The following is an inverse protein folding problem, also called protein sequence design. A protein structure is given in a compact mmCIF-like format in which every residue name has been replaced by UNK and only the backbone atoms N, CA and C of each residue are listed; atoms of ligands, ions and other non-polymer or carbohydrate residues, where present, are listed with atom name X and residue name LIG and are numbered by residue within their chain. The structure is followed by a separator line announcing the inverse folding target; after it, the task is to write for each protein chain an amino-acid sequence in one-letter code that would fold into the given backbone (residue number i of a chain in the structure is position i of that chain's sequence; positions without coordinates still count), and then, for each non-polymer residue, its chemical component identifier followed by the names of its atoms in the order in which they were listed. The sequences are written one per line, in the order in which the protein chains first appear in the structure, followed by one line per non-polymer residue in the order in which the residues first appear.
data_IF_587274695422
#
_entry.id   IF_587274695422
#
_cell.length_a   1.000
_cell.length_b   1.000
_cell.length_c   1.000
_cell.angle_alpha   90.00
_cell.angle_beta   90.00
_cell.angle_gamma   90.00
#
_symmetry.space_group_name_H-M   'P 1'
#
loop_
_entity.id
_entity.type
_entity.pdbx_description
1 polymer ?
#
# COMPACT_ATOMS: atom_id res chain seq x y z
N UNK A 1 -6.06 60.73 23.26
CA UNK A 1 -6.57 59.28 23.43
C UNK A 1 -6.99 58.40 22.23
N UNK A 2 -6.00 58.56 20.95
CA UNK A 2 -5.95 57.83 19.63
C UNK A 2 -4.89 56.80 19.31
N UNK A 3 -3.77 57.21 20.45
CA UNK A 3 -2.53 55.92 20.18
C UNK A 3 -2.70 54.85 21.19
N UNK A 4 -3.43 54.76 21.87
CA UNK A 4 -3.40 53.78 23.39
C UNK A 4 -4.21 52.81 22.88
N UNK A 5 -5.40 52.86 22.03
CA UNK A 5 -6.11 51.64 21.25
C UNK A 5 -5.47 51.10 20.36
N UNK A 6 -4.71 51.53 19.23
CA UNK A 6 -3.87 50.94 17.95
C UNK A 6 -2.63 49.53 18.81
N UNK A 7 -2.28 50.34 19.95
CA UNK A 7 -0.88 49.19 20.07
C UNK A 7 -1.91 48.41 20.68
N UNK A 8 -3.08 48.15 21.51
CA UNK A 8 -3.34 47.33 22.25
C UNK A 8 -4.22 46.65 21.14
N UNK A 9 -4.64 47.20 19.43
CA UNK A 9 -5.05 46.01 18.92
C UNK A 9 -4.40 45.47 18.31
N UNK A 10 -3.16 45.81 18.16
CA UNK A 10 -1.96 45.09 17.11
C UNK A 10 -1.33 43.79 18.39
N UNK A 11 -1.17 44.23 19.53
CA UNK A 11 -0.64 43.08 20.52
C UNK A 11 -1.81 42.11 20.53
N UNK A 12 -2.86 42.24 20.23
CA UNK A 12 -4.05 40.79 20.64
C UNK A 12 -4.22 40.41 19.35
N UNK A 13 -3.40 41.23 18.16
CA UNK A 13 -3.71 40.00 16.86
C UNK A 13 -2.31 39.65 16.64
N UNK A 14 -1.26 39.82 17.48
CA UNK A 14 -0.01 38.99 17.58
C UNK A 14 -0.33 37.87 17.97
N UNK A 15 -0.81 38.08 19.05
CA UNK A 15 -0.89 37.34 20.37
C UNK A 15 -1.97 35.85 19.64
N UNK A 16 -3.06 36.32 18.90
CA UNK A 16 -4.10 35.46 18.18
C UNK A 16 -3.34 34.70 17.37
N UNK A 17 -2.41 35.42 16.51
CA UNK A 17 -1.15 34.93 15.36
C UNK A 17 -0.32 33.66 15.94
N UNK A 18 0.17 33.91 16.84
CA UNK A 18 0.94 33.14 17.95
C UNK A 18 0.07 31.84 18.74
N UNK A 19 -1.10 31.97 18.74
CA UNK A 19 -2.00 30.99 19.18
C UNK A 19 -2.31 30.57 18.24
N UNK A 20 -2.75 30.86 16.88
CA UNK A 20 -2.83 29.62 16.03
C UNK A 20 -1.47 29.28 15.07
N UNK A 21 -0.23 29.72 15.21
CA UNK A 21 0.68 28.94 14.52
C UNK A 21 1.31 27.87 16.16
N UNK A 22 0.80 27.90 17.07
CA UNK A 22 0.73 27.03 18.04
C UNK A 22 0.08 25.82 17.41
N UNK A 23 -0.94 25.38 16.57
CA UNK A 23 -1.33 24.29 16.57
C UNK A 23 -0.35 22.97 16.46
N UNK A 24 -0.79 22.02 17.18
CA UNK A 24 -0.26 20.82 17.68
C UNK A 24 0.57 20.33 16.79
N UNK A 25 1.90 20.32 16.38
CA UNK A 25 2.47 19.22 15.40
C UNK A 25 1.78 18.04 15.57
N UNK A 26 1.28 17.67 14.23
CA UNK A 26 1.02 16.11 13.74
C UNK A 26 1.37 15.14 14.73
N UNK A 27 0.55 14.26 15.80
CA UNK A 27 0.87 13.71 16.80
C UNK A 27 1.20 12.22 15.79
N UNK A 28 2.68 12.43 15.86
CA UNK A 28 3.39 11.12 16.18
C UNK A 28 2.61 9.99 16.42
N UNK A 29 2.60 8.46 15.66
CA UNK A 29 1.73 7.78 15.77
C UNK A 29 2.53 7.38 17.32
N UNK A 30 1.64 6.62 18.14
CA UNK A 30 2.24 6.59 19.46
C UNK A 30 3.09 5.69 19.31
N UNK A 31 3.99 5.40 20.03
CA UNK A 31 5.53 4.35 19.36
C UNK A 31 4.73 2.88 20.08
N UNK A 32 5.22 1.99 18.85
CA UNK A 32 4.89 0.80 19.22
C UNK A 32 5.16 -0.19 19.84
N UNK A 33 4.63 -0.80 20.51
CA UNK A 33 5.09 -1.57 21.46
C UNK A 33 5.63 -2.65 21.33
N UNK A 34 6.92 -3.12 21.80
CA UNK A 34 7.79 -4.34 21.74
C UNK A 34 7.08 -5.54 21.26
N UNK A 35 5.78 -5.65 21.57
CA UNK A 35 4.87 -6.85 21.20
C UNK A 35 4.10 -6.80 19.62
N UNK A 36 3.45 -5.84 19.62
CA UNK A 36 3.00 -4.81 18.15
C UNK A 36 4.50 -5.06 17.48
N UNK A 37 5.25 -4.66 17.46
CA UNK A 37 6.87 -4.69 16.54
C UNK A 37 7.25 -6.64 16.50
N UNK A 38 7.05 -7.58 17.52
CA UNK A 38 7.78 -8.47 16.72
C UNK A 38 6.42 -9.13 15.64
N UNK A 39 4.98 -8.90 16.63
CA UNK A 39 4.22 -9.63 15.89
C UNK A 39 4.06 -9.21 14.15
N UNK A 40 4.20 -7.93 13.97
CA UNK A 40 4.87 -7.45 12.41
C UNK A 40 6.07 -7.72 12.40
N UNK A 41 6.98 -8.34 12.72
CA UNK A 41 7.78 -8.54 11.89
C UNK A 41 7.91 -9.99 11.66
N UNK A 42 7.60 -10.72 12.85
CA UNK A 42 6.62 -12.52 12.12
C UNK A 42 5.82 -12.06 10.72
N UNK A 43 4.90 -11.36 10.83
CA UNK A 43 3.99 -11.59 10.33
C UNK A 43 4.61 -10.92 8.60
N UNK A 44 5.67 -10.27 8.74
CA UNK A 44 6.11 -9.66 7.27
C UNK A 44 7.58 -10.77 6.80
N UNK A 45 8.43 -11.84 7.86
CA UNK A 45 9.08 -12.30 7.40
C UNK A 45 8.13 -13.66 7.05
N UNK A 46 7.03 -14.48 7.88
CA UNK A 46 6.68 -15.53 7.67
C UNK A 46 5.40 -15.61 7.24
N UNK A 47 4.41 -14.59 7.31
CA UNK A 47 3.45 -14.52 6.49
C UNK A 47 2.06 -14.39 7.62
N UNK A 48 2.58 -15.10 8.92
CA UNK A 48 1.65 -15.08 9.98
C UNK A 48 2.22 -14.99 11.33
N UNK A 49 2.31 -14.46 12.21
CA UNK A 49 2.37 -14.48 13.62
C UNK A 49 2.71 -15.93 14.15
N UNK A 50 3.71 -16.14 14.90
CA UNK A 50 4.21 -17.23 15.86
C UNK A 50 3.43 -17.10 17.03
N UNK A 51 3.23 -18.51 17.13
CA UNK A 51 2.40 -18.72 18.53
C UNK A 51 3.62 -18.82 19.55
N UNK A 52 3.44 -19.53 20.79
CA UNK A 52 4.04 -19.30 21.96
C UNK A 52 4.85 -18.43 22.88
N UNK A 53 5.70 -18.81 23.60
CA UNK A 53 6.51 -17.95 24.60
C UNK A 53 7.26 -16.66 23.58
N UNK A 54 7.30 -15.55 24.06
CA UNK A 54 8.09 -14.36 23.05
C UNK A 54 9.34 -14.60 23.81
N UNK A 55 9.97 -15.38 24.59
CA UNK A 55 11.69 -14.83 24.68
C UNK A 55 12.54 -16.14 23.34
N UNK A 56 11.64 -17.57 23.01
CA UNK A 56 12.04 -18.31 22.03
C UNK A 56 11.92 -17.60 20.73
N UNK A 57 10.70 -17.20 20.27
CA UNK A 57 10.09 -16.14 19.09
C UNK A 57 11.33 -15.48 19.05
N UNK A 58 11.92 -14.38 19.65
CA UNK A 58 12.61 -13.57 19.39
C UNK A 58 14.14 -14.04 19.45
N UNK A 59 14.79 -15.25 20.02
CA UNK A 59 15.86 -16.16 19.80
C UNK A 59 15.68 -16.39 18.74
N UNK A 60 14.68 -16.85 18.06
CA UNK A 60 14.68 -17.81 16.70
C UNK A 60 14.47 -16.63 15.35
N UNK A 61 13.58 -15.00 15.78
CA UNK A 61 14.33 -14.09 14.70
C UNK A 61 15.88 -14.12 14.41
N UNK A 62 16.60 -13.96 15.47
CA UNK A 62 17.64 -13.15 15.81
C UNK A 62 18.41 -14.35 14.92
N UNK A 63 18.58 -15.59 15.41
CA UNK A 63 19.09 -16.51 14.40
C UNK A 63 19.10 -16.40 13.12
N UNK A 64 17.44 -15.89 12.52
CA UNK A 64 17.54 -15.84 11.32
C UNK A 64 18.22 -14.49 10.47
N UNK A 65 17.72 -13.54 11.31
CA UNK A 65 17.88 -12.10 10.97
C UNK A 65 19.43 -11.66 10.82
N UNK A 66 20.12 -12.02 12.10
CA UNK A 66 21.76 -11.67 12.75
C UNK A 66 23.09 -12.82 12.47
N UNK A 67 22.21 -13.82 12.60
CA UNK A 67 22.52 -15.13 12.89
C UNK A 67 23.73 -15.44 13.97
N UNK A 68 23.23 -14.75 15.37
CA UNK A 68 23.89 -14.76 16.16
C UNK A 68 22.27 -14.52 17.42
N UNK A 69 22.21 -14.84 18.58
CA UNK A 69 21.58 -14.57 20.02
C UNK A 69 21.72 -13.38 20.23
N UNK A 70 20.97 -12.43 20.29
CA UNK A 70 20.99 -11.21 20.50
C UNK A 70 21.23 -11.05 22.18
N UNK A 71 21.91 -10.19 22.54
CA UNK A 71 22.14 -9.37 24.25
C UNK A 71 21.19 -8.24 24.38
N UNK A 72 21.21 -7.92 26.04
CA UNK A 72 20.41 -6.95 26.72
C UNK A 72 19.02 -7.50 26.50
N UNK A 73 17.83 -6.54 27.15
CA UNK A 73 16.56 -6.85 27.50
C UNK A 73 15.97 -6.67 26.13
N UNK A 74 15.07 -8.01 26.46
CA UNK A 74 13.96 -8.05 25.55
C UNK A 74 13.56 -6.84 24.66
N UNK A 75 12.97 -5.74 25.32
CA UNK A 75 12.64 -4.78 24.39
C UNK A 75 13.90 -4.22 23.75
N UNK A 76 15.15 -4.09 23.98
CA UNK A 76 16.40 -3.93 23.17
C UNK A 76 16.59 -4.66 21.88
N UNK A 77 16.26 -5.98 22.19
CA UNK A 77 16.32 -7.25 20.80
C UNK A 77 15.75 -6.92 20.24
N UNK A 78 14.40 -6.68 20.48
CA UNK A 78 13.30 -6.64 19.58
C UNK A 78 13.44 -5.29 18.57
N UNK A 79 13.83 -4.14 19.26
CA UNK A 79 13.72 -3.20 18.45
C UNK A 79 15.07 -3.21 17.73
N UNK A 80 16.22 -3.92 17.72
CA UNK A 80 17.25 -4.11 17.03
C UNK A 80 17.00 -5.27 15.77
N UNK A 81 15.94 -6.07 16.21
CA UNK A 81 15.44 -6.76 14.97
C UNK A 81 14.77 -5.79 13.80
N UNK A 82 13.65 -4.94 14.37
CA UNK A 82 13.25 -3.85 14.16
C UNK A 82 13.89 -3.10 12.87
N UNK A 83 15.06 -2.46 13.73
CA UNK A 83 15.97 -1.93 12.61
C UNK A 83 16.25 -2.42 11.68
N UNK A 84 16.94 -3.49 11.75
CA UNK A 84 17.52 -4.14 10.80
C UNK A 84 16.87 -4.68 9.66
N UNK A 85 15.57 -4.96 9.83
CA UNK A 85 14.70 -4.72 8.88
C UNK A 85 14.06 -3.36 8.01
N UNK A 86 14.60 -2.17 8.68
CA UNK A 86 14.33 -1.26 7.78
C UNK A 86 13.15 -0.48 8.76
N UNK A 87 12.48 -0.31 10.33
CA UNK A 87 11.60 -0.80 11.09
C UNK A 87 11.52 1.09 10.80
N UNK A 88 11.21 1.85 9.78
CA UNK A 88 10.93 3.81 10.25
C UNK A 88 12.10 4.40 10.18
N UNK A 89 13.03 4.43 9.94
CA UNK A 89 14.32 5.43 9.29
C UNK A 89 13.67 5.88 7.75
N UNK A 90 13.86 6.87 7.87
CA UNK A 90 13.71 7.54 6.75
C UNK A 90 15.10 7.30 6.18
N UNK A 91 15.00 7.06 4.85
CA UNK A 91 16.23 7.01 4.32
C UNK A 91 17.14 5.45 4.24
N UNK A 92 16.51 4.78 4.96
CA UNK A 92 16.85 3.38 4.93
C UNK A 92 16.16 2.50 4.13
N UNK A 93 16.69 1.91 2.86
CA UNK A 93 15.79 0.61 2.08
C UNK A 93 15.75 -0.27 2.54
N UNK A 94 14.02 -0.47 2.98
CA UNK A 94 14.11 -1.59 3.93
C UNK A 94 14.19 -2.74 3.34
N UNK A 95 14.32 -4.51 3.47
CA UNK A 95 14.68 -5.27 3.14
C UNK A 95 13.74 -6.22 2.44
N UNK A 96 12.52 -5.47 2.66
CA UNK A 96 11.24 -5.65 1.63
C UNK A 96 11.52 -4.76 0.63
N UNK A 97 11.86 -3.53 0.07
CA UNK A 97 12.07 -3.24 -1.05
C UNK A 97 13.34 -3.47 -1.93
N UNK A 98 14.14 -4.13 -1.20
CA UNK A 98 15.19 -4.92 -2.18
C UNK A 98 15.18 -6.03 -3.01
N UNK A 99 13.65 -6.77 -1.92
CA UNK A 99 12.92 -8.09 -2.30
C UNK A 99 12.21 -7.78 -3.90
N UNK A 100 11.48 -6.75 -3.58
CA UNK A 100 10.62 -5.97 -4.39
C UNK A 100 11.54 -5.83 -5.60
N UNK A 101 12.64 -5.04 -5.49
CA UNK A 101 13.48 -4.26 -6.81
C UNK A 101 13.82 -5.76 -7.34
N UNK A 102 14.34 -6.62 -6.70
CA UNK A 102 15.13 -7.67 -7.23
C UNK A 102 14.03 -8.89 -8.12
N UNK A 103 12.70 -8.85 -7.34
CA UNK A 103 11.62 -9.19 -7.95
C UNK A 103 11.24 -9.30 -9.18
N UNK A 104 11.25 -8.17 -9.56
CA UNK A 104 10.95 -6.52 -10.67
C UNK A 104 11.57 -6.64 -11.66
N UNK A 105 13.11 -6.63 -11.58
CA UNK A 105 14.34 -6.97 -12.47
C UNK A 105 14.38 -8.64 -13.15
N UNK A 106 13.81 -9.31 -12.17
CA UNK A 106 14.23 -10.96 -12.95
C UNK A 106 12.81 -10.99 -13.24
N UNK A 107 11.99 -10.52 -12.97
CA UNK A 107 10.29 -11.22 -13.65
C UNK A 107 9.85 -10.23 -14.39
N UNK A 108 9.91 -9.15 -14.03
CA UNK A 108 9.43 -7.55 -14.71
C UNK A 108 7.83 -7.39 -13.63
N UNK A 109 7.79 -8.30 -13.08
CA UNK A 109 7.02 -8.42 -11.49
C UNK A 109 7.09 -8.73 -10.01
N UNK A 110 6.04 -8.53 -9.46
CA UNK A 110 6.25 -8.75 -7.97
C UNK A 110 5.39 -9.82 -7.70
N UNK A 111 5.85 -10.49 -7.02
CA UNK A 111 5.37 -11.57 -6.54
C UNK A 111 4.82 -11.41 -4.77
N UNK A 112 3.30 -12.73 -4.46
CA UNK A 112 2.99 -12.46 -3.29
C UNK A 112 3.60 -13.32 -2.68
N UNK A 113 3.88 -13.27 -0.91
CA UNK A 113 3.75 -14.32 -0.10
C UNK A 113 4.80 -13.34 0.39
N UNK A 114 5.28 -14.77 1.95
CA UNK A 114 6.00 -13.88 3.09
C UNK A 114 7.46 -13.42 2.11
N UNK A 115 8.03 -12.61 3.51
CA UNK A 115 9.56 -12.60 2.80
C UNK A 115 10.72 -13.55 2.28
N UNK A 116 10.17 -14.54 3.25
CA UNK A 116 11.69 -15.69 3.20
C UNK A 116 11.20 -16.53 2.16
N UNK A 117 9.51 -16.65 2.02
CA UNK A 117 9.45 -17.41 0.36
C UNK A 117 10.07 -16.81 -0.56
N UNK A 118 9.51 -15.50 -0.71
CA UNK A 118 9.85 -14.81 -2.06
C UNK A 118 11.42 -14.80 -2.42
N UNK A 119 12.12 -14.73 -1.08
CA UNK A 119 13.71 -14.74 -1.13
C UNK A 119 14.44 -15.47 -2.24
N UNK A 120 13.93 -17.01 -1.45
CA UNK A 120 13.75 -18.13 -1.89
C UNK A 120 14.05 -18.40 -2.65
N UNK A 121 12.68 -17.68 -3.47
CA UNK A 121 12.00 -18.23 -4.76
C UNK A 121 13.28 -17.40 -5.71
N UNK A 122 13.49 -16.12 -5.27
CA UNK A 122 14.70 -15.78 -6.00
C UNK A 122 16.14 -16.41 -6.28
N UNK A 123 16.75 -16.71 -4.87
CA UNK A 123 17.69 -17.40 -4.53
C UNK A 123 17.35 -18.53 -5.70
N UNK A 124 16.22 -19.64 -5.88
CA UNK A 124 16.68 -20.46 -6.70
C UNK A 124 16.81 -20.05 -7.77
N UNK A 125 16.07 -19.12 -8.77
CA UNK A 125 16.12 -18.48 -9.67
C UNK A 125 17.51 -18.23 -10.18
N UNK A 126 18.50 -17.40 -9.23
CA UNK A 126 19.35 -16.19 -9.41
C UNK A 126 20.64 -17.78 -9.46
N UNK A 127 20.72 -18.25 -8.32
CA UNK A 127 21.82 -19.38 -7.85
C UNK A 127 21.61 -20.55 -7.80
N UNK A 128 20.17 -21.13 -8.16
CA UNK A 128 19.75 -23.08 -7.96
C UNK A 128 19.91 -23.14 -6.91
N UNK A 129 19.69 -22.56 -5.87
CA UNK A 129 19.84 -23.05 -4.03
C UNK A 129 19.29 -22.10 -3.38
N UNK A 130 18.95 -22.05 -2.36
CA UNK A 130 18.29 -21.23 -1.26
C UNK A 130 19.40 -21.61 -0.15
N UNK A 131 20.05 -20.17 0.68
CA UNK A 131 21.00 -19.70 0.96
C UNK A 131 20.69 -20.21 2.69
N UNK A 132 21.80 -20.83 3.21
CA UNK A 132 21.25 -20.75 5.42
C UNK A 132 22.32 -19.56 5.54
N UNK A 133 22.41 -18.36 5.15
CA UNK A 133 23.30 -17.03 5.73
C UNK A 133 22.53 -16.48 6.27
N UNK A 134 22.64 -15.31 6.99
CA UNK A 134 21.95 -14.36 7.34
C UNK A 134 21.23 -13.80 7.05
N UNK A 135 20.03 -13.36 7.08
CA UNK A 135 18.75 -12.42 6.14
C UNK A 135 19.21 -11.62 4.92
N UNK A 136 20.31 -10.77 6.02
CA UNK A 136 20.52 -9.10 5.02
C UNK A 136 21.81 -9.98 4.21
N UNK A 137 22.57 -10.64 4.65
CA UNK A 137 23.38 -11.24 3.74
C UNK A 137 23.56 -11.75 2.28
N UNK A 138 21.74 -12.59 2.69
CA UNK A 138 21.19 -13.02 1.37
C UNK A 138 20.74 -12.56 0.53
N UNK A 139 20.12 -10.83 1.11
CA UNK A 139 19.72 -10.25 0.50
C UNK A 139 20.66 -8.77 -0.30
N UNK A 140 21.86 -8.85 0.21
CA UNK A 140 23.06 -8.10 -0.07
C UNK A 140 23.60 -8.67 -1.53
N UNK A 141 23.96 -10.41 -1.56
CA UNK A 141 24.42 -10.57 -2.52
C UNK A 141 22.81 -11.13 -3.55
N UNK A 142 21.87 -10.99 -3.55
CA UNK A 142 20.85 -11.07 -4.57
C UNK A 142 20.56 -9.45 -4.93
N UNK A 143 20.93 -8.81 -4.26
CA UNK A 143 20.79 -7.35 -4.96
C UNK A 143 22.12 -6.91 -5.73
N UNK A 144 23.45 -7.45 -5.11
CA UNK A 144 24.47 -7.53 -5.64
C UNK A 144 24.50 -7.59 -7.11
N UNK A 145 23.83 -8.80 -7.62
CA UNK A 145 23.58 -9.53 -8.84
C UNK A 145 22.47 -8.65 -9.61
N UNK A 146 21.35 -8.47 -9.01
CA UNK A 146 20.54 -7.83 -10.16
C UNK A 146 20.55 -6.31 -10.04
N UNK A 147 21.45 -5.52 -9.49
CA UNK A 147 21.58 -4.14 -9.43
C UNK A 147 23.07 -3.70 -10.39
N UNK A 148 23.89 -4.45 -9.82
CA UNK A 148 25.38 -5.31 -10.53
C UNK A 148 25.66 -3.60 -9.48
N UNK A 149 26.97 -3.22 -10.40
CA UNK A 149 28.16 -2.36 -9.56
C UNK A 149 27.86 -0.99 -9.42
N UNK A 150 26.74 -0.50 -9.78
CA UNK A 150 26.58 0.64 -9.51
C UNK A 150 24.90 0.75 -7.89
N UNK A 151 24.88 -0.33 -7.68
CA UNK A 151 23.78 -0.38 -6.64
C UNK A 151 22.52 -0.23 -7.02
N UNK A 152 21.93 0.04 -5.58
CA UNK A 152 20.75 0.62 -5.96
C UNK A 152 20.25 2.09 -5.94
N UNK A 153 19.77 2.09 -7.25
CA UNK A 153 19.29 3.76 -7.53
C UNK A 153 18.48 4.51 -6.98
N UNK A 154 17.93 4.02 -5.44
CA UNK A 154 16.99 4.39 -5.14
C UNK A 154 17.18 6.05 -4.74
N UNK A 155 15.90 7.17 -4.96
CA UNK A 155 15.74 8.34 -4.84
C UNK A 155 14.09 8.75 -4.65
N UNK A 156 13.66 9.56 -3.84
CA UNK A 156 12.45 10.56 -3.10
C UNK A 156 12.26 10.48 -4.44
N UNK A 157 11.15 10.82 -5.27
CA UNK A 157 10.10 11.04 -6.47
C UNK A 157 8.89 11.59 -5.89
N UNK A 158 8.09 12.08 -6.52
CA UNK A 158 6.92 13.07 -5.93
C UNK A 158 5.99 11.97 -7.19
N UNK A 159 5.07 11.50 -6.59
CA UNK A 159 4.03 10.87 -7.19
C UNK A 159 2.87 11.97 -7.37
N UNK A 160 2.57 12.21 -8.72
CA UNK A 160 1.75 13.62 -8.82
C UNK A 160 0.08 12.50 -8.72
N UNK A 161 -0.87 13.42 -7.98
CA UNK A 161 -2.59 13.33 -8.23
C UNK A 161 -2.93 13.13 -9.62
N UNK A 162 -3.32 12.49 -9.88
CA UNK A 162 -4.08 11.80 -11.14
C UNK A 162 -3.29 10.68 -11.84
N UNK A 163 -1.90 10.88 -11.39
CA UNK A 163 -1.37 9.71 -12.29
C UNK A 163 -2.43 8.18 -12.65
N UNK A 164 -2.37 7.67 -13.50
CA UNK A 164 -3.47 6.44 -13.71
C UNK A 164 -2.59 5.20 -13.42
N UNK A 165 -3.34 4.31 -12.88
CA UNK A 165 -2.72 3.03 -12.43
C UNK A 165 -3.95 2.14 -13.05
N UNK A 166 -3.26 0.97 -13.93
CA UNK A 166 -4.12 0.07 -14.24
C UNK A 166 -4.27 -1.12 -13.41
N UNK A 167 -5.53 -1.65 -13.16
CA UNK A 167 -5.87 -2.72 -11.95
C UNK A 167 -6.56 -3.43 -12.27
N UNK A 168 -5.94 -4.90 -11.72
CA UNK A 168 -7.23 -6.22 -12.25
C UNK A 168 -7.75 -6.11 -10.62
N UNK A 169 -8.53 -6.90 -10.90
CA UNK A 169 -9.87 -6.97 -10.07
C UNK A 169 -9.51 -8.52 -10.16
N UNK A 170 -9.32 -9.27 -9.02
CA UNK A 170 -8.80 -10.78 -8.74
C UNK A 170 -9.86 -11.84 -7.95
N UNK A 171 -10.37 -10.71 -7.38
CA UNK A 171 -11.85 -11.72 -6.68
C UNK A 171 -12.98 -11.36 -7.48
N UNK A 172 -13.86 -12.58 -8.28
CA UNK A 172 -14.81 -12.59 -8.13
C UNK A 172 -16.08 -11.90 -7.89
N UNK A 173 -17.62 -10.93 -8.19
CA UNK A 173 -18.12 -10.60 -6.60
C UNK A 173 -19.80 -10.43 -7.97
N UNK A 174 -20.39 -10.58 -6.96
CA UNK A 174 -21.78 -10.74 -7.58
C UNK A 174 -22.84 -9.85 -6.47
N UNK A 175 -23.31 -9.03 -7.39
CA UNK A 175 -24.59 -7.95 -6.14
C UNK A 175 -25.36 -8.96 -5.10
N UNK A 176 -26.02 -9.73 -6.08
CA UNK A 176 -26.83 -10.96 -5.51
C UNK A 176 -26.20 -11.46 -4.12
N UNK A 177 -24.85 -11.78 -3.98
CA UNK A 177 -24.44 -12.60 -2.79
C UNK A 177 -23.31 -11.93 -2.26
N UNK A 178 -22.31 -11.21 -2.40
CA UNK A 178 -21.26 -10.25 -1.98
C UNK A 178 -21.92 -9.75 -0.65
N UNK A 179 -21.45 -9.85 0.70
CA UNK A 179 -21.96 -9.15 1.74
C UNK A 179 -20.91 -8.27 1.82
N UNK A 180 -21.49 -7.09 2.36
CA UNK A 180 -20.60 -5.98 3.51
C UNK A 180 -19.31 -6.59 3.98
N UNK A 181 -17.86 -6.56 4.13
CA UNK A 181 -17.14 -6.48 4.63
C UNK A 181 -15.92 -8.19 3.98
N UNK A 182 -16.66 -8.64 3.07
CA UNK A 182 -16.11 -9.41 1.93
C UNK A 182 -14.59 -8.60 1.65
N UNK A 183 -13.90 -9.66 1.57
CA UNK A 183 -12.80 -9.26 1.07
C UNK A 183 -12.69 -9.33 -0.36
N UNK A 184 -12.08 -8.13 -0.75
CA UNK A 184 -11.49 -8.43 -2.12
C UNK A 184 -9.81 -7.84 -3.18
N UNK A 185 -9.93 -8.73 -3.34
CA UNK A 185 -8.10 -8.72 -3.94
C UNK A 185 -7.99 -7.78 -5.89
N UNK A 186 -6.97 -6.66 -5.44
CA UNK A 186 -7.39 -6.21 -6.14
C UNK A 186 -5.64 -5.97 -6.79
N UNK A 187 -4.85 -6.12 -7.75
CA UNK A 187 -3.87 -6.05 -8.32
C UNK A 187 -3.43 -5.10 -9.19
N UNK A 188 -2.41 -4.52 -9.39
CA UNK A 188 -1.75 -3.42 -10.16
C UNK A 188 -1.00 -4.38 -11.44
N UNK A 189 -1.69 -4.17 -12.60
CA UNK A 189 -1.55 -5.17 -14.47
C UNK A 189 -0.73 -4.28 -14.86
N UNK A 190 0.19 -3.01 -14.35
CA UNK A 190 0.98 -2.51 -15.10
C UNK A 190 1.50 -1.52 -14.32
N UNK A 191 3.11 -1.24 -14.57
CA UNK A 191 4.22 -0.50 -13.62
C UNK A 191 3.82 0.82 -14.04
N UNK A 192 3.62 1.37 -12.62
CA UNK A 192 3.65 2.89 -12.50
C UNK A 192 4.68 3.64 -11.74
N UNK A 193 5.19 4.48 -13.26
CA UNK A 193 6.63 5.25 -13.33
C UNK A 193 6.29 6.77 -13.08
N UNK A 194 7.56 7.54 -12.19
CA UNK A 194 7.79 9.00 -12.14
C UNK A 194 9.40 9.62 -12.68
N UNK A 195 8.69 9.65 -14.09
CA UNK A 195 10.08 10.16 -15.28
C UNK A 195 10.25 8.53 -15.60
N UNK A 196 11.84 8.49 -15.51
CA UNK A 196 12.32 6.76 -15.47
C UNK A 196 12.61 6.40 -14.45
N UNK A 197 11.73 6.54 -13.24
CA UNK A 197 11.46 5.78 -11.81
C UNK A 197 10.47 4.74 -11.27
N UNK A 198 10.99 3.69 -11.24
CA UNK A 198 9.53 2.84 -10.90
C UNK A 198 9.15 2.96 -9.55
N UNK A 199 7.88 3.73 -9.45
CA UNK A 199 7.19 4.00 -8.29
C UNK A 199 6.01 2.91 -7.90
N UNK A 200 5.37 2.10 -8.46
CA UNK A 200 4.66 0.96 -8.08
C UNK A 200 4.91 0.18 -9.23
N UNK A 201 5.63 -1.31 -8.86
CA UNK A 201 5.48 -2.20 -9.73
C UNK A 201 4.36 -3.38 -9.92
N UNK A 202 4.36 -3.48 -11.26
CA UNK A 202 3.29 -4.99 -11.76
C UNK A 202 3.50 -5.88 -10.67
N UNK A 203 1.86 -6.66 -10.22
CA UNK A 203 1.74 -7.47 -9.66
C UNK A 203 1.69 -7.21 -8.31
N UNK A 204 1.62 -5.98 -7.87
CA UNK A 204 1.25 -5.45 -6.03
C UNK A 204 0.09 -5.50 -5.93
N UNK A 205 -0.23 -6.62 -4.91
CA UNK A 205 -1.61 -6.99 -4.46
C UNK A 205 -2.12 -6.23 -3.32
N UNK A 206 -3.04 -5.63 -3.73
CA UNK A 206 -4.21 -5.31 -2.42
C UNK A 206 -5.08 -5.86 -1.81
N UNK A 207 -5.48 -5.51 -0.76
CA UNK A 207 -7.66 -6.10 -0.05
C UNK A 207 -7.92 -4.95 -0.04
N UNK A 208 -9.26 -4.73 -0.24
CA UNK A 208 -10.36 -3.86 -0.41
C UNK A 208 -11.65 -4.44 -0.17
N UNK A 209 -12.26 -3.87 0.76
CA UNK A 209 -13.89 -4.46 1.07
C UNK A 209 -14.99 -4.44 0.44
N UNK A 210 -15.58 -5.11 0.49
CA UNK A 210 -17.21 -4.50 0.17
C UNK A 210 -17.89 -4.17 0.77
N UNK A 211 -17.93 -2.79 0.27
CA UNK A 211 -19.20 -2.13 1.14
C UNK A 211 -20.73 -1.93 1.27
N UNK A 212 -21.22 -1.21 2.07
CA UNK A 212 -22.59 -1.53 1.81
C UNK A 212 -23.40 -0.21 0.78
N UNK A 213 -24.11 -0.87 0.22
CA UNK A 213 -24.72 0.09 -1.10
C UNK A 213 -25.64 0.76 -0.54
N UNK A 214 -26.40 -0.31 0.86
CA UNK A 214 -27.62 0.88 1.19
C UNK A 214 -27.25 2.47 1.89
N UNK A 215 -26.23 2.43 1.91
CA UNK A 215 -25.40 3.78 3.30
C UNK A 215 -25.12 4.33 1.90
N UNK A 216 -25.24 4.46 0.86
CA UNK A 216 -24.84 5.44 -0.22
C UNK A 216 -25.90 6.02 -0.89
N UNK A 217 -27.16 5.66 -0.58
CA UNK A 217 -28.51 6.66 -0.88
C UNK A 217 -28.55 6.58 -2.39
N UNK A 218 -27.91 6.12 -3.55
CA UNK A 218 -28.71 6.20 -4.78
C UNK A 218 -28.45 4.57 -5.34
N UNK A 219 -30.01 4.68 -5.87
CA UNK A 219 -30.41 3.59 -6.78
C UNK A 219 -30.50 2.29 -6.43
N UNK A 220 -31.35 1.77 -7.05
CA UNK A 220 -31.57 0.29 -6.79
C UNK A 220 -31.01 -0.89 -6.59
N UNK A 221 -31.38 -1.34 -5.24
CA UNK A 221 -29.86 -1.99 -4.59
C UNK A 221 -29.21 -3.67 -5.36
N UNK A 222 -30.20 -3.65 -6.35
CA UNK A 222 -30.08 -5.02 -6.74
C UNK A 222 -28.68 -4.93 -8.22
N UNK A 223 -28.15 -3.56 -8.60
CA UNK A 223 -27.50 -3.64 -9.85
C UNK A 223 -25.91 -2.79 -9.48
N UNK A 224 -26.03 -2.92 -8.11
CA UNK A 224 -24.80 -2.13 -7.56
C UNK A 224 -23.63 -2.68 -6.49
N UNK A 225 -22.43 -2.89 -6.56
CA UNK A 225 -21.35 -3.07 -6.03
C UNK A 225 -20.75 -2.08 -5.51
N UNK A 226 -20.24 -1.76 -4.07
CA UNK A 226 -19.49 -1.17 -4.22
C UNK A 226 -18.19 -1.48 -3.45
N UNK A 227 -16.93 -0.86 -2.93
CA UNK A 227 -15.85 -1.34 -2.55
C UNK A 227 -15.49 0.00 -1.52
N UNK A 228 -14.81 -0.49 -0.83
CA UNK A 228 -13.96 0.47 0.35
C UNK A 228 -12.29 0.37 -0.22
N UNK A 229 -11.63 1.06 -1.08
CA UNK A 229 -10.07 0.89 -1.01
C UNK A 229 -9.40 1.44 -0.22
N UNK A 230 -8.72 0.21 -0.37
CA UNK A 230 -7.70 0.27 1.19
C UNK A 230 -5.89 0.91 -0.06
N UNK A 231 -5.68 1.91 0.39
CA UNK A 231 -4.03 2.27 -0.16
C UNK A 231 -3.37 1.37 -0.84
N UNK A 232 -2.93 1.08 -1.94
CA UNK A 232 -1.96 0.54 -2.44
C UNK A 232 -0.83 0.92 -1.95
N UNK A 233 -0.02 -0.15 -2.05
CA UNK A 233 1.47 0.05 -1.41
C UNK A 233 3.12 0.21 -2.56
N UNK A 234 3.26 1.48 -2.76
CA UNK A 234 4.20 1.90 -3.26
C UNK A 234 5.56 0.77 -3.34
N UNK A 235 6.52 0.75 -4.01
CA UNK A 235 7.38 -0.21 -3.66
C UNK A 235 8.20 0.05 -2.50
N UNK A 236 8.22 0.94 -2.42
CA UNK A 236 8.96 1.25 -0.78
C UNK A 236 8.10 1.01 0.44
N UNK A 237 7.00 0.61 0.02
CA UNK A 237 5.96 0.44 1.10
C UNK A 237 5.12 1.69 1.33
N UNK A 238 5.14 3.05 1.12
CA UNK A 238 4.24 3.96 1.20
C UNK A 238 2.87 3.85 0.88
N UNK A 239 1.76 3.95 1.71
CA UNK A 239 1.28 4.03 0.98
C UNK A 239 0.77 5.06 0.38
N UNK A 240 -0.20 4.36 -1.10
CA UNK A 240 -0.66 5.52 -2.19
C UNK A 240 -2.37 5.52 -2.13
N UNK A 241 -3.11 6.67 -1.89
CA UNK A 241 -4.69 6.33 -2.26
C UNK A 241 -4.78 6.56 -3.27
N UNK A 242 -5.78 5.41 -3.96
CA UNK A 242 -6.13 5.63 -5.31
C UNK A 242 -8.06 5.71 -5.31
N UNK A 243 -8.14 6.47 -6.33
CA UNK A 243 -9.58 6.89 -6.44
C UNK A 243 -9.85 6.96 -7.81
N UNK A 244 -11.44 6.85 -8.45
CA UNK A 244 -11.72 7.17 -9.27
C UNK A 244 -11.83 8.68 -10.07
N UNK A 245 -11.03 9.37 -11.29
CA UNK A 245 -11.33 10.40 -11.12
C UNK A 245 -12.31 10.21 -12.82
N UNK A 246 -12.87 11.59 -13.58
CA UNK A 246 -13.57 11.22 -14.62
C UNK A 246 -12.81 10.75 -16.27
N UNK A 247 -11.73 10.97 -15.94
CA UNK A 247 -11.15 9.92 -17.10
C UNK A 247 -10.55 9.31 -16.76
N UNK A 248 -10.31 8.35 -16.02
CA UNK A 248 -10.21 6.81 -15.45
C UNK A 248 -11.62 6.05 -15.28
N UNK A 249 -12.41 6.88 -15.09
CA UNK A 249 -14.00 6.40 -15.45
C UNK A 249 -14.10 6.22 -16.66
N UNK A 250 -13.93 7.20 -17.73
CA UNK A 250 -14.11 7.22 -19.17
C UNK A 250 -13.11 5.85 -19.52
N UNK A 251 -11.61 5.98 -19.51
CA UNK A 251 -11.01 4.85 -19.75
C UNK A 251 -11.33 3.68 -19.65
N UNK A 252 -11.98 3.35 -18.47
CA UNK A 252 -12.76 1.77 -18.28
C UNK A 252 -13.48 1.47 -19.29
N UNK A 253 -13.16 0.87 -20.13
CA UNK A 253 -14.50 -0.27 -20.89
C UNK A 253 -14.47 -1.39 -20.62
N UNK A 254 -15.70 -1.79 -19.44
CA UNK A 254 -16.21 -2.53 -19.33
C UNK A 254 -17.62 -1.96 -19.22
N UNK A 255 -18.65 -3.01 -19.66
CA UNK A 255 -20.02 -3.37 -19.98
C UNK A 255 -21.10 -3.11 -18.23
N UNK A 256 -20.02 -2.24 -17.40
CA UNK A 256 -20.42 -1.78 -16.20
C UNK A 256 -19.87 -0.41 -16.08
N UNK A 257 -21.03 0.55 -15.51
CA UNK A 257 -20.48 1.85 -14.91
C UNK A 257 -19.65 2.22 -13.80
N UNK A 258 -18.58 2.78 -14.46
CA UNK A 258 -18.06 3.28 -12.51
C UNK A 258 -18.77 4.38 -11.66
N UNK A 259 -19.23 4.18 -10.88
CA UNK A 259 -19.90 5.43 -10.25
C UNK A 259 -19.00 6.04 -9.22
N UNK A 260 -18.25 7.77 -9.52
CA UNK A 260 -17.67 8.33 -8.56
C UNK A 260 -18.72 8.61 -7.30
N UNK A 261 -18.46 8.16 -6.49
CA UNK A 261 -19.16 8.35 -5.59
C UNK A 261 -18.64 9.57 -4.69
N UNK A 262 -18.91 10.35 -5.42
CA UNK A 262 -18.89 12.19 -4.78
C UNK A 262 -19.38 12.05 -3.81
N UNK A 263 -18.67 12.64 -2.68
CA UNK A 263 -18.73 13.04 -1.43
C UNK A 263 -18.11 13.05 -0.26
N UNK A 264 -18.31 12.79 1.06
CA UNK A 264 -17.33 12.69 1.93
C UNK A 264 -16.73 11.63 2.46
N UNK A 265 -16.55 10.52 1.46
CA UNK A 265 -15.91 9.13 1.59
C UNK A 265 -15.60 8.62 -0.16
N UNK A 266 -14.50 9.53 -0.65
CA UNK A 266 -13.41 9.11 -1.89
C UNK A 266 -12.83 8.22 -1.95
N UNK A 267 -12.88 6.96 -0.47
CA UNK A 267 -12.28 5.24 -0.57
C UNK A 267 -13.34 4.39 -1.33
N UNK A 268 -14.44 5.03 -1.50
CA UNK A 268 -15.61 4.11 -1.93
C UNK A 268 -15.58 4.29 -3.56
N UNK A 269 -15.47 2.85 -3.84
CA UNK A 269 -15.65 2.85 -5.25
C UNK A 269 -17.13 1.91 -5.79
N UNK A 270 -17.74 2.83 -6.20
CA UNK A 270 -19.14 1.78 -7.09
C UNK A 270 -18.90 1.74 -8.73
N UNK A 271 -19.90 0.35 -8.77
CA UNK A 271 -19.77 -0.22 -10.01
C UNK A 271 -21.45 -0.86 -10.08
N UNK A 272 -22.23 -0.44 -11.20
CA UNK A 272 -23.16 -0.57 -11.67
C UNK A 272 -23.22 -1.47 -12.90
N UNK A 273 -24.17 -2.01 -13.34
CA UNK A 273 -24.59 -2.81 -14.53
C UNK A 273 -24.90 -0.97 -15.73
N UNK A 274 -24.43 -0.91 -16.58
CA UNK A 274 -24.91 -0.10 -17.68
C UNK A 274 -25.62 -0.69 -18.51
N UNK A 275 -27.01 -0.52 -18.25
CA UNK A 275 -28.46 -1.39 -18.83
C UNK A 275 -28.06 -0.87 -20.03
N UNK A 276 -28.87 -1.76 -21.12
CA UNK A 276 -29.39 -1.04 -22.67
C UNK A 276 -30.39 0.07 -22.28
N UNK A 277 -30.41 1.03 -23.44
CA UNK A 277 -31.07 2.19 -23.73
C UNK A 277 -32.54 1.83 -23.11
N UNK A 278 -32.95 0.43 -23.31
CA UNK A 278 -34.42 -0.20 -23.04
C UNK A 278 -34.15 -0.29 -21.43
N UNK A 279 -32.98 -1.23 -20.87
CA UNK A 279 -32.88 -1.19 -19.19
C UNK A 279 -33.08 0.14 -18.30
N UNK A 280 -32.77 1.11 -19.34
CA UNK A 280 -33.10 2.38 -18.55
C UNK A 280 -34.53 2.72 -18.20
N UNK A 281 -35.46 1.76 -18.57
CA UNK A 281 -36.90 2.50 -18.71
C UNK A 281 -37.35 1.77 -17.05
N UNK A 282 -36.15 0.40 -17.46
CA UNK A 282 -36.66 -0.81 -16.44
C UNK A 282 -35.13 -1.02 -15.20
N UNK A 283 -35.28 0.20 -14.57
CA UNK A 283 -34.33 -0.26 -12.94
C UNK A 283 -34.97 -1.16 -12.67
N UNK A 284 -34.21 -2.33 -12.50
CA UNK A 284 -34.00 -3.37 -11.50
C UNK A 284 -34.05 -4.76 -11.76
N UNK A 285 -33.53 -5.50 -13.13
CA UNK A 285 -33.46 -5.81 -14.00
C UNK A 285 -32.29 -7.33 -14.03
N UNK A 286 -31.58 -6.78 -13.74
CA UNK A 286 -30.11 -7.40 -14.02
C UNK A 286 -29.24 -7.50 -12.32
N UNK A 287 -28.97 -8.39 -12.29
CA UNK A 287 -27.52 -8.84 -11.08
C UNK A 287 -26.60 -8.56 -11.91
N UNK A 288 -25.84 -7.61 -10.81
CA UNK A 288 -24.17 -7.22 -11.34
C UNK A 288 -23.16 -8.36 -11.19
N UNK A 289 -21.95 -8.81 -12.23
CA UNK A 289 -21.44 -10.29 -12.02
C UNK A 289 -19.93 -9.15 -12.39
N UNK A 290 -19.22 -9.00 -11.55
CA UNK A 290 -17.65 -8.77 -11.51
C UNK A 290 -16.89 -10.05 -11.53
N UNK A 291 -16.20 -10.29 -12.94
CA UNK A 291 -15.77 -11.72 -12.99
C UNK A 291 -14.62 -11.28 -12.47
N UNK A 292 -13.43 -12.20 -12.15
CA UNK A 292 -11.91 -12.36 -11.58
C UNK A 292 -11.22 -11.73 -13.17
N UNK A 293 -10.33 -10.84 -13.22
CA UNK A 293 -9.68 -10.05 -14.32
C UNK A 293 -10.18 -9.47 -15.05
N UNK A 294 -11.19 -8.65 -14.69
CA UNK A 294 -12.02 -7.56 -14.84
C UNK A 294 -10.64 -6.01 -14.59
N UNK A 295 -10.77 -5.71 -15.79
CA UNK A 295 -9.40 -4.19 -15.61
C UNK A 295 -9.91 -3.15 -15.65
N UNK A 296 -10.00 -2.37 -14.62
CA UNK A 296 -10.00 -0.66 -13.90
C UNK A 296 -9.33 -0.07 -13.93
N UNK A 297 -9.43 1.17 -14.59
CA UNK A 297 -8.07 2.46 -14.42
C UNK A 297 -8.67 3.03 -12.89
N UNK A 298 -7.69 3.12 -11.97
CA UNK A 298 -7.71 4.30 -10.62
C UNK A 298 -7.14 5.07 -11.16
N UNK A 299 -6.95 6.75 -10.25
CA UNK A 299 -6.00 7.61 -10.31
C UNK A 299 -5.76 7.76 -8.85
N UNK A 300 -4.51 8.24 -8.71
CA UNK A 300 -3.39 8.64 -7.51
C UNK A 300 -4.41 10.01 -7.12
N UNK A 301 -4.58 9.96 -6.14
CA UNK A 301 -5.46 11.18 -4.72
C UNK A 301 -5.18 11.86 -4.81
N UNK A 302 -3.49 12.24 -4.58
CA UNK A 302 -3.20 12.67 -3.98
C UNK A 302 -1.74 13.07 -4.15
N UNK A 303 -0.72 14.23 -4.48
CA UNK A 303 0.93 14.31 -4.40
C UNK A 303 1.60 13.25 -3.10
N UNK A 304 2.25 11.96 -3.73
CA UNK A 304 2.66 11.42 -2.41
C UNK A 304 4.77 11.41 -2.99
N UNK A 305 4.83 11.46 -1.89
CA UNK A 305 6.91 11.31 -2.16
C UNK A 305 6.66 9.90 -1.28
N UNK A 306 7.21 9.25 -2.64
CA UNK A 306 7.85 7.96 -2.81
C UNK A 306 9.46 7.78 -2.55
N UNK A 307 9.84 6.61 -2.31
CA UNK A 307 11.39 6.29 -3.09
C UNK A 307 11.49 5.06 -3.80
N UNK A 308 11.57 5.83 -5.51
CA UNK A 308 11.87 5.18 -6.59
C UNK A 308 12.81 4.79 -7.18
N UNK A 309 12.61 3.48 -7.80
CA UNK A 309 13.99 3.20 -8.58
C UNK A 309 14.24 3.27 -9.60
N UNK A 310 15.34 3.78 -9.98
CA UNK A 310 15.52 4.24 -11.14
C UNK A 310 15.52 2.99 -12.47
N UNK A 311 14.99 2.98 -13.38
CA UNK A 311 15.05 1.64 -14.60
C UNK A 311 15.97 2.13 -15.28
N UNK A 312 17.11 1.40 -15.49
CA UNK A 312 18.10 1.10 -16.70
C UNK A 312 17.18 0.86 -17.98
#
# INVERSE_FOLDING_TARGET
MKYTRTLTATAIAVMLLALILSAPCLSAPPPMSSTEMLTTLEKTLYGNPVEGAIIPRVAALEAVILGKAGEGTLTERVSRLWDQLGGGREGVLSLDYKIKLAQWIVNGKIKQGSLMERLAALEDVLFGYVSKESLPARIERMVEITTGIDGVDAAYAKLAAGTAVKVVIRTGMKSSSTRPGDKVVLEVSEDVYIGDRLAIPSGTQWTSEAADPTKSGRYDLKNLLELILEPVLAIDGTPVRLYVDDNAATATQILTGLLICQGDRPERLGFFALGTAVDRLLPGSKNLDIINGTKIILSVREDVSVVSAKVK
#
